data_IF_050223508249
#
_entry.id   IF_050223508249
#
_cell.length_a   1.000
_cell.length_b   1.000
_cell.length_c   1.000
_cell.angle_alpha   90.00
_cell.angle_beta   90.00
_cell.angle_gamma   90.00
#
_symmetry.space_group_name_H-M   'P 1'
#
loop_
_entity.id
_entity.type
_entity.pdbx_description
1 polymer ?
#
# COMPACT_ATOMS: atom_id res chain seq x y z
N UNK A 1 34.37 8.70 -0.03
CA UNK A 1 34.10 9.93 0.21
C UNK A 1 33.27 9.16 1.62
N UNK A 2 32.45 7.96 1.80
CA UNK A 2 32.51 7.54 2.80
C UNK A 2 33.33 7.19 3.98
N UNK A 3 34.38 6.85 3.98
CA UNK A 3 35.71 6.85 4.33
C UNK A 3 35.99 7.94 4.96
N UNK A 4 35.95 9.24 4.49
CA UNK A 4 36.49 10.30 5.50
C UNK A 4 35.23 10.88 6.03
N UNK A 5 34.03 10.99 5.74
CA UNK A 5 33.15 11.18 6.49
C UNK A 5 33.40 10.37 7.91
N UNK A 6 33.75 8.80 7.85
CA UNK A 6 33.55 7.96 8.99
C UNK A 6 34.96 8.45 9.98
N UNK A 7 35.72 8.64 8.94
CA UNK A 7 36.90 8.68 9.77
C UNK A 7 37.60 10.24 10.09
N UNK A 8 36.92 10.88 9.06
CA UNK A 8 37.72 12.37 9.12
C UNK A 8 38.93 12.10 7.87
N UNK A 9 39.30 13.37 7.83
CA UNK A 9 40.56 13.66 6.69
C UNK A 9 41.47 14.77 6.70
N UNK A 10 42.73 14.60 6.55
CA UNK A 10 43.90 15.96 6.49
C UNK A 10 43.39 16.57 5.03
N UNK A 11 44.12 18.00 5.23
CA UNK A 11 44.23 18.54 4.23
C UNK A 11 45.17 17.83 2.85
N UNK A 12 44.83 17.86 2.05
CA UNK A 12 45.85 16.68 0.90
C UNK A 12 45.89 15.53 0.50
N UNK A 13 44.70 14.82 1.73
CA UNK A 13 44.55 13.37 1.74
C UNK A 13 43.87 12.77 0.06
N UNK A 14 43.35 13.60 -0.71
CA UNK A 14 42.66 13.30 -1.71
C UNK A 14 42.80 14.63 -2.55
N UNK A 15 41.84 14.62 -3.86
CA UNK A 15 41.86 15.87 -4.95
C UNK A 15 40.42 16.70 -4.50
N UNK A 16 40.72 17.50 -3.94
CA UNK A 16 39.28 18.45 -3.08
C UNK A 16 39.47 18.50 -1.49
N UNK A 17 40.20 17.52 -1.44
CA UNK A 17 40.60 17.82 0.15
C UNK A 17 41.30 18.97 0.52
N UNK A 18 40.54 20.56 0.57
CA UNK A 18 41.13 21.87 1.01
C UNK A 18 41.43 22.35 2.54
N UNK A 19 40.48 21.51 3.22
CA UNK A 19 41.02 21.70 4.56
C UNK A 19 40.85 20.24 5.39
N UNK A 20 41.54 20.12 6.80
CA UNK A 20 41.11 19.25 7.45
C UNK A 20 39.52 18.53 7.82
N UNK A 21 39.19 18.08 8.23
CA UNK A 21 37.43 17.15 8.62
C UNK A 21 37.76 16.17 9.69
N UNK A 22 36.76 16.54 10.55
CA UNK A 22 36.66 15.65 11.87
C UNK A 22 35.41 14.56 11.45
N UNK A 23 35.85 13.51 11.51
CA UNK A 23 34.90 12.69 11.08
C UNK A 23 34.22 11.87 12.13
N UNK A 24 32.58 11.46 11.88
CA UNK A 24 31.83 10.68 12.93
C UNK A 24 31.86 9.62 13.61
N UNK A 25 33.18 9.48 13.90
CA UNK A 25 34.26 8.49 15.07
C UNK A 25 34.10 9.82 16.49
N UNK A 26 35.89 10.54 15.90
CA UNK A 26 35.54 11.52 16.68
C UNK A 26 34.78 12.13 17.13
N UNK A 27 33.37 12.83 16.34
CA UNK A 27 32.23 13.28 16.07
C UNK A 27 31.46 13.45 17.68
N UNK A 28 31.72 11.50 18.20
CA UNK A 28 30.62 10.26 18.55
C UNK A 28 31.24 10.28 19.93
N UNK A 29 32.54 10.52 20.16
CA UNK A 29 33.74 10.30 21.11
C UNK A 29 32.92 10.22 22.44
N UNK A 30 32.94 9.09 23.28
CA UNK A 30 32.26 9.30 24.69
C UNK A 30 30.15 8.77 24.26
N UNK A 31 30.35 9.47 23.20
CA UNK A 31 28.57 9.09 22.84
C UNK A 31 28.06 7.61 21.90
N UNK A 32 27.17 7.73 21.19
CA UNK A 32 26.68 7.20 20.33
C UNK A 32 26.76 7.15 18.43
N UNK A 33 26.91 6.34 17.66
CA UNK A 33 27.69 6.48 16.69
C UNK A 33 26.40 5.56 16.10
N UNK A 34 25.50 6.20 14.93
CA UNK A 34 24.43 5.31 14.41
C UNK A 34 25.00 5.54 12.71
N UNK A 35 24.77 4.09 12.50
CA UNK A 35 25.54 3.96 11.01
C UNK A 35 24.06 2.93 10.58
N UNK A 36 23.53 3.47 9.50
CA UNK A 36 22.68 2.86 8.70
C UNK A 36 23.04 2.03 7.59
N UNK A 37 22.55 1.03 7.34
CA UNK A 37 22.40 0.32 5.97
C UNK A 37 24.06 0.19 6.05
N UNK A 38 25.01 -0.69 7.19
CA UNK A 38 25.76 -1.14 7.05
C UNK A 38 26.42 -2.26 6.17
N UNK A 39 25.82 -3.20 5.63
CA UNK A 39 25.99 -4.05 4.57
C UNK A 39 26.34 -3.38 2.76
N UNK A 40 25.97 -1.96 3.17
CA UNK A 40 26.25 -1.45 1.99
C UNK A 40 28.23 -0.97 1.85
N UNK A 41 28.77 -0.88 3.11
CA UNK A 41 29.87 -0.59 2.97
C UNK A 41 30.62 -1.35 2.57
N UNK A 42 32.03 -0.85 1.53
CA UNK A 42 33.21 -1.09 0.80
C UNK A 42 33.90 -2.43 2.00
N UNK A 43 34.83 -3.06 1.03
CA UNK A 43 35.87 -3.92 1.80
C UNK A 43 36.44 -3.31 2.76
N UNK A 44 37.22 -2.38 1.77
CA UNK A 44 38.02 -1.64 3.02
C UNK A 44 37.86 -0.80 4.17
N UNK A 45 36.58 -0.65 4.06
CA UNK A 45 35.68 0.58 5.53
C UNK A 45 35.61 -0.69 6.43
N UNK A 46 35.19 -2.27 6.15
CA UNK A 46 35.46 -3.23 7.19
C UNK A 46 36.59 -3.47 7.67
N UNK A 47 37.45 -3.37 7.05
CA UNK A 47 38.37 -3.37 8.26
C UNK A 47 38.80 -2.47 8.84
N UNK A 48 39.06 -1.18 8.33
CA UNK A 48 38.82 0.05 9.59
C UNK A 48 38.01 -0.06 10.34
N UNK A 49 36.41 -0.16 9.87
CA UNK A 49 35.38 -0.04 10.88
C UNK A 49 35.99 -1.44 12.29
N UNK A 50 36.40 -2.45 11.45
CA UNK A 50 36.80 -3.90 12.39
C UNK A 50 37.97 -3.23 13.60
N UNK A 51 38.97 -2.67 12.72
CA UNK A 51 39.71 -1.92 13.94
C UNK A 51 39.55 -0.92 15.56
N UNK A 52 38.62 -0.18 14.73
CA UNK A 52 37.71 0.53 15.76
C UNK A 52 36.88 0.04 16.84
N UNK A 53 36.39 -1.13 15.93
CA UNK A 53 35.19 -1.97 17.04
C UNK A 53 36.44 -2.69 18.11
N UNK A 54 37.33 -3.35 17.47
CA UNK A 54 38.33 -4.35 18.53
C UNK A 54 39.26 -3.49 19.27
N UNK A 55 40.03 -2.44 18.69
CA UNK A 55 41.00 -1.58 19.43
C UNK A 55 40.22 -0.50 19.82
N UNK A 56 39.37 0.26 19.39
CA UNK A 56 39.29 1.55 19.87
C UNK A 56 39.81 2.71 19.07
N UNK A 57 40.47 2.16 17.81
CA UNK A 57 41.53 3.26 17.73
C UNK A 57 41.20 3.30 16.00
N UNK A 58 41.22 4.73 15.42
CA UNK A 58 41.59 5.08 14.06
C UNK A 58 42.39 5.82 13.89
N UNK A 59 42.58 6.06 12.31
CA UNK A 59 43.30 7.04 11.41
C UNK A 59 42.47 7.78 10.56
N UNK A 60 42.93 8.86 10.60
CA UNK A 60 42.14 9.92 9.48
C UNK A 60 42.44 9.90 7.96
N UNK A 61 41.96 10.02 6.71
CA UNK A 61 42.13 9.89 5.65
C UNK A 61 43.65 10.32 5.37
N UNK A 62 44.48 9.89 4.75
CA UNK A 62 45.48 11.15 4.85
C UNK A 62 46.55 11.15 6.02
N UNK A 63 46.59 10.35 7.31
CA UNK A 63 46.96 10.56 8.30
C UNK A 63 47.32 9.55 9.00
N UNK A 64 48.92 9.03 9.71
CA UNK A 64 49.09 7.61 10.25
C UNK A 64 48.66 7.98 11.78
N UNK A 65 48.39 9.03 12.25
CA UNK A 65 48.21 9.00 13.68
C UNK A 65 46.99 8.39 14.16
N UNK A 66 47.38 7.58 14.91
CA UNK A 66 46.16 6.36 15.59
C UNK A 66 45.62 7.59 16.45
N UNK A 67 43.81 7.45 16.73
CA UNK A 67 42.97 8.52 17.36
C UNK A 67 42.19 7.67 17.92
N UNK A 68 42.05 7.58 19.45
CA UNK A 68 41.12 6.94 20.34
C UNK A 68 39.50 7.26 20.10
N UNK A 69 38.47 6.52 20.48
CA UNK A 69 37.03 6.52 20.41
C UNK A 69 36.50 5.57 21.35
N UNK A 70 35.47 6.33 22.58
CA UNK A 70 34.46 5.27 22.99
C UNK A 70 33.39 5.55 22.67
N UNK A 71 33.31 5.76 21.34
CA UNK A 71 31.50 5.88 20.69
C UNK A 71 31.08 4.63 20.86
N UNK A 72 29.39 4.37 21.09
CA UNK A 72 28.95 3.46 20.84
C UNK A 72 28.13 3.14 19.84
N UNK A 73 28.31 1.94 18.88
CA UNK A 73 28.02 1.51 17.56
C UNK A 73 27.00 1.59 17.92
N UNK A 74 25.76 1.62 17.02
CA UNK A 74 24.62 1.47 16.67
C UNK A 74 24.39 1.24 14.94
N UNK A 75 24.47 0.04 14.87
CA UNK A 75 24.33 -0.39 13.77
C UNK A 75 22.87 -1.46 12.57
N UNK A 76 22.32 -0.61 11.68
CA UNK A 76 21.29 -1.32 11.16
C UNK A 76 21.57 -1.61 9.59
N UNK A 77 20.89 -2.42 8.61
CA UNK A 77 20.60 -2.81 7.67
C UNK A 77 19.22 -3.87 7.32
N UNK A 78 18.78 -3.94 5.68
CA UNK A 78 17.43 -4.48 5.73
C UNK A 78 18.12 -5.82 4.75
N UNK A 79 19.59 -6.26 4.45
CA UNK A 79 20.24 -6.96 4.20
C UNK A 79 20.16 -8.13 5.11
N UNK A 80 20.75 -9.51 4.51
CA UNK A 80 21.29 -10.52 4.97
C UNK A 80 22.31 -10.53 4.89
N UNK A 81 23.13 -9.80 6.86
CA UNK A 81 24.34 -10.25 6.71
C UNK A 81 24.78 -11.48 6.81
N UNK A 82 24.12 -12.65 7.32
CA UNK A 82 24.70 -14.33 7.28
C UNK A 82 25.37 -14.79 5.90
N UNK A 83 23.94 -14.12 4.83
CA UNK A 83 24.24 -14.35 3.75
C UNK A 83 25.53 -13.93 2.73
N UNK A 84 25.55 -12.55 2.92
CA UNK A 84 26.48 -11.81 2.83
C UNK A 84 27.88 -12.53 2.92
N UNK A 85 27.97 -12.96 4.44
CA UNK A 85 29.09 -13.31 4.67
C UNK A 85 29.62 -14.86 3.74
N UNK A 86 28.75 -15.31 3.90
CA UNK A 86 28.82 -17.28 3.01
C UNK A 86 28.91 -16.20 1.66
N UNK A 87 28.70 -15.61 0.79
CA UNK A 87 28.94 -14.85 -0.54
C UNK A 87 30.51 -14.01 -0.22
N UNK A 88 30.96 -14.31 0.90
CA UNK A 88 32.60 -13.35 0.64
C UNK A 88 32.09 -11.93 0.01
N UNK A 89 30.65 -10.98 0.20
CA UNK A 89 30.73 -9.60 -0.04
C UNK A 89 30.80 -8.91 1.72
N UNK A 90 31.01 -10.02 2.88
CA UNK A 90 31.05 -9.10 4.14
C UNK A 90 31.86 -10.00 4.68
N UNK A 91 32.61 -9.43 5.66
CA UNK A 91 33.69 -10.16 6.37
C UNK A 91 33.15 -10.72 8.00
N UNK A 92 33.12 -11.92 7.52
CA UNK A 92 32.76 -13.18 9.21
C UNK A 92 33.44 -11.96 10.70
N UNK A 93 34.48 -11.39 10.19
CA UNK A 93 35.24 -11.46 11.64
C UNK A 93 34.33 -9.74 12.75
N UNK A 94 33.67 -8.89 11.11
CA UNK A 94 32.89 -7.97 11.02
C UNK A 94 31.25 -7.72 11.67
N UNK A 95 31.00 -9.00 11.39
CA UNK A 95 29.61 -9.53 11.38
C UNK A 95 29.41 -9.87 12.62
N UNK A 96 30.35 -10.19 13.14
CA UNK A 96 30.68 -11.19 14.54
C UNK A 96 30.58 -10.15 15.71
N UNK A 97 30.62 -9.03 15.50
CA UNK A 97 31.25 -7.86 16.00
C UNK A 97 30.64 -6.91 16.25
N UNK A 98 29.64 -6.85 15.20
CA UNK A 98 28.49 -5.89 14.58
C UNK A 98 27.31 -6.78 15.13
N UNK A 99 26.87 -8.13 15.44
CA UNK A 99 25.75 -8.69 15.49
C UNK A 99 25.61 -9.34 17.36
N UNK A 100 26.56 -8.68 18.18
CA UNK A 100 26.21 -8.67 19.48
C UNK A 100 24.69 -8.92 19.98
N UNK A 101 23.95 -8.11 19.77
CA UNK A 101 22.88 -7.79 19.72
C UNK A 101 21.70 -7.32 18.65
N UNK A 102 21.54 -8.24 18.21
CA UNK A 102 20.35 -8.21 17.10
C UNK A 102 19.11 -7.61 17.68
N UNK A 103 18.80 -6.84 16.77
CA UNK A 103 16.90 -6.47 16.82
C UNK A 103 16.36 -6.19 15.56
N UNK A 104 15.52 -7.76 15.56
CA UNK A 104 14.75 -7.87 14.71
C UNK A 104 13.53 -6.47 14.57
N UNK A 105 13.23 -5.75 13.80
CA UNK A 105 12.18 -4.37 13.47
C UNK A 105 11.51 -5.04 12.36
N UNK A 106 9.90 -5.51 13.25
CA UNK A 106 8.56 -6.69 12.49
C UNK A 106 8.22 -5.23 11.35
N UNK A 107 7.57 -5.84 10.07
CA UNK A 107 7.23 -5.15 8.96
C UNK A 107 6.02 -4.90 9.02
N UNK A 108 5.35 -4.04 8.65
CA UNK A 108 3.90 -3.29 9.02
C UNK A 108 3.16 -4.69 8.82
N UNK A 109 3.14 -5.41 7.74
CA UNK A 109 2.16 -6.36 7.48
C UNK A 109 2.51 -7.44 8.33
N UNK A 110 3.45 -7.51 9.60
CA UNK A 110 3.40 -8.40 10.55
C UNK A 110 3.00 -7.70 11.88
N UNK A 111 2.40 -6.76 11.89
CA UNK A 111 2.01 -6.03 12.85
C UNK A 111 0.14 -5.31 12.40
N UNK A 112 -0.35 -6.35 11.71
CA UNK A 112 -1.67 -5.15 11.38
C UNK A 112 -2.62 -4.39 12.07
N UNK A 113 -2.67 -5.01 13.45
CA UNK A 113 -3.43 -4.25 14.35
C UNK A 113 -2.90 -3.03 15.23
N UNK A 114 -1.59 -2.88 14.67
CA UNK A 114 -1.24 -1.34 15.12
C UNK A 114 -1.57 -0.38 13.88
N UNK A 115 -1.77 -0.93 12.77
CA UNK A 115 -2.24 0.34 11.64
C UNK A 115 -3.36 1.55 11.91
N UNK A 116 -4.46 1.31 12.39
CA UNK A 116 -5.44 2.18 12.94
C UNK A 116 -4.66 3.40 13.79
N UNK A 117 -4.22 2.55 14.77
CA UNK A 117 -3.16 3.82 15.63
C UNK A 117 -1.47 4.28 15.01
N UNK A 118 -1.05 3.82 13.89
CA UNK A 118 -0.39 4.55 13.19
C UNK A 118 -0.53 5.25 12.58
N UNK A 119 -1.89 5.47 11.93
CA UNK A 119 -2.39 6.08 10.98
C UNK A 119 -2.73 7.05 11.94
N UNK A 120 -3.44 7.43 13.03
CA UNK A 120 -4.03 8.37 13.27
C UNK A 120 -2.99 9.56 14.08
N UNK A 121 -1.76 8.56 14.55
CA UNK A 121 -0.68 9.59 14.86
C UNK A 121 -0.03 10.02 13.28
N UNK A 122 0.36 9.37 12.12
CA UNK A 122 0.64 10.20 11.17
C UNK A 122 -0.26 10.93 10.72
N UNK A 123 -1.52 11.19 10.80
CA UNK A 123 -2.44 12.10 10.07
C UNK A 123 -2.35 13.04 11.05
N UNK A 124 -2.54 13.18 12.37
CA UNK A 124 -1.95 14.18 13.40
C UNK A 124 -0.93 15.01 12.76
N UNK A 125 0.16 14.19 12.85
CA UNK A 125 1.37 14.84 12.36
C UNK A 125 1.53 15.61 11.11
N UNK A 126 1.12 15.11 10.09
CA UNK A 126 0.77 15.70 9.08
C UNK A 126 -0.15 16.63 8.87
N UNK A 127 -1.12 16.82 9.65
CA UNK A 127 -1.75 17.94 9.51
C UNK A 127 -1.20 18.84 10.82
N UNK A 128 -0.22 18.58 11.81
CA UNK A 128 -0.01 19.76 11.98
C UNK A 128 1.72 20.59 11.26
N UNK A 129 1.79 19.89 10.02
CA UNK A 129 2.68 20.22 9.59
C UNK A 129 1.91 20.77 8.11
N UNK A 130 0.62 21.39 8.35
CA UNK A 130 -0.05 21.53 7.03
C UNK A 130 -0.51 22.60 7.76
N UNK A 131 -0.48 22.96 8.86
CA UNK A 131 -1.75 23.96 9.44
C UNK A 131 -2.99 23.53 9.56
N UNK A 132 -3.75 22.18 9.09
CA UNK A 132 -4.86 21.51 9.01
C UNK A 132 -5.53 21.40 9.98
N UNK A 133 -6.47 21.09 10.08
CA UNK A 133 -7.65 19.62 10.86
C UNK A 133 -7.32 18.33 10.45
N UNK A 134 -6.96 17.66 11.64
CA UNK A 134 -6.61 15.75 11.37
C UNK A 134 -8.44 15.53 10.39
N UNK A 135 -8.23 15.45 9.42
CA UNK A 135 -9.42 14.23 8.71
C UNK A 135 -9.72 13.47 9.23
N UNK A 136 -10.87 12.73 9.40
CA UNK A 136 -11.33 11.80 9.39
C UNK A 136 -11.11 10.88 8.47
N UNK A 137 -11.01 9.69 9.03
CA UNK A 137 -11.13 8.31 7.89
C UNK A 137 -12.13 7.37 7.77
N UNK A 138 -12.59 6.82 6.86
CA UNK A 138 -13.47 5.50 6.27
C UNK A 138 -13.24 4.66 6.95
N UNK A 139 -13.88 3.84 7.45
CA UNK A 139 -13.34 2.46 7.32
C UNK A 139 -13.31 1.28 6.27
N UNK A 140 -14.10 1.61 5.51
CA UNK A 140 -13.45 0.98 4.18
C UNK A 140 -11.60 1.31 4.07
N UNK A 141 -11.01 2.54 4.73
CA UNK A 141 -9.82 2.97 4.31
C UNK A 141 -9.07 1.66 5.07
N UNK A 142 -9.81 1.87 6.09
CA UNK A 142 -8.72 1.45 7.39
C UNK A 142 -9.08 -0.42 7.22
N UNK A 143 -9.81 -0.81 6.43
CA UNK A 143 -9.83 -2.46 6.39
C UNK A 143 -8.82 -2.59 4.72
N UNK A 144 -8.74 -1.17 3.67
CA UNK A 144 -7.93 -1.49 2.61
C UNK A 144 -6.59 -1.28 3.35
N UNK A 145 -6.12 -0.72 4.07
CA UNK A 145 -5.39 -0.67 4.95
C UNK A 145 -4.53 -2.28 5.64
N UNK A 146 -5.45 -2.51 6.46
CA UNK A 146 -5.13 -3.97 7.17
C UNK A 146 -5.18 -5.14 6.06
N UNK A 147 -5.31 -5.12 4.40
CA UNK A 147 -5.16 -5.90 3.85
C UNK A 147 -4.03 -5.61 2.81
N UNK A 148 -3.55 -4.61 2.94
CA UNK A 148 -2.85 -4.04 2.04
C UNK A 148 -0.92 -4.57 2.53
N UNK A 149 -0.61 -5.24 1.75
CA UNK A 149 1.16 -5.99 2.36
C UNK A 149 1.95 -5.07 2.53
N UNK A 150 1.85 -3.23 2.15
CA UNK A 150 3.04 -2.35 2.53
C UNK A 150 4.62 -2.72 2.59
N UNK A 151 4.40 -3.10 0.79
CA UNK A 151 6.49 -3.14 0.34
C UNK A 151 6.58 -2.23 0.73
N UNK A 152 6.35 -0.81 1.09
CA UNK A 152 7.41 0.60 1.33
C UNK A 152 7.24 0.72 3.28
N UNK A 153 6.38 -0.10 3.40
CA UNK A 153 5.96 -0.13 5.06
C UNK A 153 5.55 1.18 5.82
N UNK A 154 6.09 1.73 7.14
CA UNK A 154 5.63 3.20 7.24
C UNK A 154 5.89 4.21 6.18
N UNK A 155 7.20 4.09 5.59
CA UNK A 155 7.02 5.34 4.57
C UNK A 155 6.11 5.44 3.68
N UNK A 156 5.70 4.19 3.03
CA UNK A 156 4.63 3.88 2.07
C UNK A 156 3.28 4.80 2.14
N UNK A 157 3.27 4.12 3.74
CA UNK A 157 1.66 4.37 4.64
C UNK A 157 1.86 5.80 4.76
N UNK A 158 2.71 6.39 5.00
CA UNK A 158 2.69 8.00 5.22
C UNK A 158 2.61 8.83 4.13
N UNK A 159 3.48 8.15 3.22
CA UNK A 159 2.95 8.72 1.72
C UNK A 159 1.98 8.82 0.60
N UNK A 160 0.98 7.74 1.65
CA UNK A 160 -0.31 7.57 0.88
C UNK A 160 -1.31 8.70 1.71
N UNK A 161 -0.84 8.38 3.20
CA UNK A 161 -2.00 9.52 3.82
C UNK A 161 -1.62 10.94 3.43
N UNK A 162 -0.18 11.21 3.21
CA UNK A 162 0.10 12.56 2.90
C UNK A 162 -0.68 12.59 1.46
N UNK A 163 -0.89 11.98 0.78
CA UNK A 163 -1.47 12.14 -0.84
C UNK A 163 -3.07 12.05 -1.02
N UNK A 164 -3.32 11.07 0.18
CA UNK A 164 -5.02 11.43 0.46
C UNK A 164 -5.33 12.51 1.29
N UNK A 165 -5.04 13.03 2.24
CA UNK A 165 -5.01 13.97 2.88
C UNK A 165 -5.28 15.61 1.61
N UNK A 166 -3.92 16.09 0.68
CA UNK A 166 -4.03 16.89 -0.17
C UNK A 166 -5.19 16.65 -1.16
N UNK A 167 -5.53 15.20 -1.07
CA UNK A 167 -7.03 14.96 -2.34
C UNK A 167 -8.31 15.16 -1.44
N UNK A 168 -8.70 15.40 -0.32
CA UNK A 168 -9.52 15.05 0.37
C UNK A 168 -9.83 16.53 0.91
N UNK A 169 -8.57 17.38 0.70
CA UNK A 169 -8.93 18.91 1.09
C UNK A 169 -9.63 18.84 2.33
N UNK A 170 -8.76 17.88 3.92
CA UNK A 170 -9.52 18.33 4.75
C UNK A 170 -10.81 17.70 5.06
N UNK A 171 -11.37 17.25 4.31
CA UNK A 171 -12.60 16.57 4.53
C UNK A 171 -12.24 14.73 4.75
N UNK A 172 -12.87 14.12 5.42
CA UNK A 172 -13.20 12.81 5.71
C UNK A 172 -12.51 11.60 4.80
N UNK A 173 -11.19 11.68 4.98
CA UNK A 173 -10.27 9.88 3.81
C UNK A 173 -10.99 9.22 3.61
N UNK A 174 -11.31 8.69 2.20
CA UNK A 174 -11.85 7.64 1.93
C UNK A 174 -11.32 6.94 0.91
N UNK A 175 -11.56 5.80 0.19
CA UNK A 175 -10.85 4.86 -1.04
C UNK A 175 -10.71 5.64 -2.15
N UNK A 176 -11.58 6.82 -2.71
CA UNK A 176 -10.92 7.07 -3.77
C UNK A 176 -9.88 8.46 -3.70
N UNK A 177 -9.65 8.81 -2.59
CA UNK A 177 -8.64 10.06 -2.21
C UNK A 177 -7.06 9.17 -2.02
N UNK A 178 -7.16 7.97 -2.34
CA UNK A 178 -5.76 7.30 -1.76
C UNK A 178 -5.00 6.93 -3.14
N UNK A 179 -4.02 6.59 -2.96
CA UNK A 179 -2.82 6.51 -4.41
C UNK A 179 -3.59 5.56 -4.94
N UNK A 180 -3.40 5.40 -6.01
CA UNK A 180 -3.95 4.08 -7.55
C UNK A 180 -2.88 3.44 -6.33
N UNK A 181 -1.82 3.01 -6.55
CA UNK A 181 -1.09 1.96 -6.02
C UNK A 181 -1.27 1.24 -5.31
N UNK A 182 -2.35 1.33 -4.03
CA UNK A 182 -2.95 1.12 -2.81
C UNK A 182 -3.73 0.42 -3.16
N UNK A 183 -4.94 1.55 -4.05
CA UNK A 183 -6.02 1.18 -4.58
C UNK A 183 -6.25 0.24 -5.44
N UNK A 184 -5.55 -1.08 -5.78
CA UNK A 184 -5.30 -2.18 -6.66
C UNK A 184 -6.44 -3.15 -6.58
N UNK A 185 -6.89 -3.29 -8.01
CA UNK A 185 -8.28 -3.69 -8.46
C UNK A 185 -8.89 -4.80 -8.06
N UNK A 186 -7.61 -5.77 -7.47
CA UNK A 186 -8.01 -7.41 -7.67
C UNK A 186 -8.49 -7.85 -5.67
N UNK A 187 -7.97 -6.42 -4.97
CA UNK A 187 -8.35 -6.92 -3.66
C UNK A 187 -9.84 -6.12 -3.31
N UNK A 188 -9.90 -5.10 -4.35
CA UNK A 188 -11.65 -4.62 -4.00
C UNK A 188 -12.17 -5.99 -4.62
N UNK A 189 -11.60 -6.67 -5.30
CA UNK A 189 -12.64 -7.99 -6.19
C UNK A 189 -12.93 -9.20 -5.13
N UNK A 190 -11.79 -8.95 -4.29
CA UNK A 190 -12.20 -10.22 -3.18
C UNK A 190 -12.57 -9.82 -1.81
N UNK A 191 -12.56 -8.49 -1.26
CA UNK A 191 -13.66 -7.69 -0.30
C UNK A 191 -14.91 -7.45 -0.91
N UNK A 192 -15.05 -7.37 -2.32
CA UNK A 192 -16.36 -6.94 -2.82
C UNK A 192 -16.98 -8.37 -2.96
N UNK A 193 -16.13 -9.00 -3.27
CA UNK A 193 -16.78 -10.93 -3.12
C UNK A 193 -17.41 -11.35 -2.06
N UNK A 194 -17.04 -10.80 -0.73
CA UNK A 194 -17.48 -11.63 0.20
C UNK A 194 -19.31 -11.20 0.48
N UNK A 195 -19.15 -9.91 0.13
CA UNK A 195 -20.52 -9.06 1.17
C UNK A 195 -21.99 -8.59 0.68
N UNK A 196 -21.61 -9.32 -0.94
CA UNK A 196 -23.25 -9.22 -1.45
C UNK A 196 -22.98 -10.37 -2.30
N UNK A 197 -24.25 -11.47 -2.11
CA UNK A 197 -24.41 -12.27 -2.76
C UNK A 197 -25.07 -12.08 -3.89
N UNK A 198 -25.25 -12.80 -5.31
CA UNK A 198 -26.34 -11.95 -6.46
C UNK A 198 -27.19 -12.61 -5.66
N UNK A 199 -27.64 -13.48 -4.41
CA UNK A 199 -29.30 -13.73 -4.03
C UNK A 199 -29.98 -12.52 -3.45
N UNK A 200 -28.90 -11.82 -2.53
CA UNK A 200 -29.22 -11.04 -1.53
C UNK A 200 -29.65 -9.82 -2.54
N UNK A 201 -28.90 -9.17 -3.43
CA UNK A 201 -29.45 -8.43 -4.61
C UNK A 201 -30.48 -8.76 -5.47
N UNK A 202 -30.81 -10.10 -5.38
CA UNK A 202 -32.30 -10.18 -5.93
C UNK A 202 -32.80 -10.31 -5.01
N UNK A 203 -32.96 -10.68 -3.80
CA UNK A 203 -34.22 -10.65 -3.10
C UNK A 203 -34.80 -8.87 -2.71
N UNK A 204 -33.48 -8.17 -2.68
CA UNK A 204 -33.84 -6.35 -2.06
C UNK A 204 -34.49 -6.17 -3.51
N UNK A 205 -33.96 -6.44 -4.60
CA UNK A 205 -34.77 -5.91 -6.20
C UNK A 205 -36.33 -6.76 -6.13
N UNK A 206 -36.03 -7.91 -5.40
CA UNK A 206 -38.15 -8.27 -5.95
C UNK A 206 -38.67 -7.75 -4.60
N UNK A 207 -37.84 -7.27 -3.54
CA UNK A 207 -38.29 -6.71 -1.98
C UNK A 207 -39.11 -5.22 -2.27
N UNK A 208 -38.34 -4.52 -3.31
CA UNK A 208 -38.84 -3.21 -3.47
C UNK A 208 -39.10 -3.41 -5.59
N UNK A 209 -40.06 -4.30 -6.21
CA UNK A 209 -40.42 -4.24 -7.43
C UNK A 209 -39.59 -3.73 -8.23
N UNK A 210 -38.12 -4.09 -8.06
CA UNK A 210 -37.24 -3.83 -9.05
C UNK A 210 -37.16 -2.17 -9.06
N UNK A 211 -37.17 -1.44 -7.81
CA UNK A 211 -36.72 0.03 -7.77
C UNK A 211 -35.49 0.16 -7.18
N UNK A 212 -34.63 0.44 -7.95
CA UNK A 212 -33.27 0.24 -7.89
C UNK A 212 -32.67 1.16 -6.95
N UNK A 213 -33.21 2.69 -6.74
CA UNK A 213 -32.99 3.52 -5.76
C UNK A 213 -32.91 2.96 -4.59
N UNK A 214 -34.68 2.33 -4.11
CA UNK A 214 -35.20 2.14 -2.95
C UNK A 214 -34.08 0.62 -2.51
N UNK A 215 -33.88 -0.23 -3.39
CA UNK A 215 -32.47 -1.56 -3.25
C UNK A 215 -31.46 -1.10 -2.95
N UNK A 216 -30.79 -0.08 -3.46
CA UNK A 216 -29.50 0.10 -3.19
C UNK A 216 -29.64 0.65 -1.68
N UNK A 217 -30.37 1.11 -1.76
CA UNK A 217 -30.80 2.27 -0.12
C UNK A 217 -30.80 1.08 1.06
N UNK A 218 -30.94 -0.10 0.94
CA UNK A 218 -31.40 -1.03 1.82
C UNK A 218 -30.23 -2.04 1.91
N UNK A 219 -29.99 -2.15 0.62
CA UNK A 219 -28.30 -2.92 0.89
C UNK A 219 -27.11 -1.89 1.08
N UNK A 220 -27.75 -0.40 1.37
CA UNK A 220 -26.21 0.52 2.03
C UNK A 220 -25.30 1.02 0.84
N UNK A 221 -25.60 0.41 -0.62
CA UNK A 221 -24.92 0.33 -1.56
C UNK A 221 -25.16 1.87 -2.37
N UNK A 222 -23.90 2.18 -3.17
CA UNK A 222 -24.19 3.30 -4.25
C UNK A 222 -25.05 2.92 -5.04
N UNK A 223 -26.33 3.44 -5.88
CA UNK A 223 -26.80 3.46 -7.54
C UNK A 223 -26.03 3.08 -8.18
N UNK A 224 -24.84 3.26 -8.63
CA UNK A 224 -24.10 3.01 -9.19
C UNK A 224 -23.61 1.66 -9.07
N UNK A 225 -23.31 1.44 -8.04
CA UNK A 225 -22.90 -0.35 -7.61
C UNK A 225 -23.65 -1.12 -7.90
N UNK A 226 -24.94 -0.66 -7.57
CA UNK A 226 -26.19 -1.93 -7.64
C UNK A 226 -26.34 -2.27 -9.33
N UNK A 227 -26.02 -0.84 -10.39
CA UNK A 227 -26.34 -1.00 -11.68
C UNK A 227 -25.27 -2.08 -12.25
N UNK A 228 -24.22 -1.25 -11.64
CA UNK A 228 -22.62 -2.51 -12.19
C UNK A 228 -23.14 -3.82 -12.06
N UNK A 229 -23.19 -4.08 -10.86
CA UNK A 229 -23.89 -5.23 -10.17
C UNK A 229 -24.68 -6.24 -10.92
N UNK A 230 -25.64 -5.83 -11.95
CA UNK A 230 -26.94 -6.01 -12.30
C UNK A 230 -26.21 -6.56 -13.81
N UNK A 231 -25.59 -5.51 -14.63
CA UNK A 231 -24.72 -5.87 -15.36
C UNK A 231 -24.03 -7.23 -15.22
N UNK A 232 -23.32 -7.16 -14.44
CA UNK A 232 -22.52 -8.24 -14.14
C UNK A 232 -22.97 -9.85 -14.39
N UNK A 233 -23.99 -9.78 -13.62
CA UNK A 233 -25.10 -10.94 -13.94
C UNK A 233 -25.75 -11.12 -14.15
N UNK A 234 -26.43 -10.12 -15.15
CA UNK A 234 -27.39 -10.35 -16.26
C UNK A 234 -28.73 -10.42 -15.36
N UNK A 235 -29.10 -9.73 -14.45
CA UNK A 235 -30.02 -9.44 -13.72
C UNK A 235 -31.27 -8.41 -14.60
N UNK A 236 -31.90 -8.97 -15.44
CA UNK A 236 -32.84 -7.86 -16.56
C UNK A 236 -34.07 -7.24 -15.76
N UNK A 237 -33.32 -6.00 -15.79
CA UNK A 237 -34.33 -5.17 -15.17
C UNK A 237 -35.98 -5.37 -15.87
N UNK A 238 -36.88 -5.40 -15.24
CA UNK A 238 -38.33 -6.04 -15.56
C UNK A 238 -39.04 -4.16 -15.74
N UNK A 239 -38.28 -3.22 -15.91
CA UNK A 239 -38.78 -1.96 -15.62
C UNK A 239 -39.48 -2.10 -16.97
N UNK A 240 -40.62 -1.56 -16.98
CA UNK A 240 -41.99 -1.56 -18.18
C UNK A 240 -41.91 -0.63 -19.17
N UNK A 241 -41.06 -1.05 -20.24
CA UNK A 241 -40.96 -0.46 -21.48
C UNK A 241 -41.78 -1.41 -22.22
N UNK A 242 -41.93 -2.70 -22.59
CA UNK A 242 -42.10 -3.91 -23.52
C UNK A 242 -43.50 -4.49 -23.10
N UNK A 243 -44.52 -3.94 -22.41
CA UNK A 243 -45.65 -4.45 -22.28
C UNK A 243 -46.86 -3.82 -23.95
N UNK A 244 -46.46 -3.08 -24.11
CA UNK A 244 -47.39 -3.22 -25.47
C UNK A 244 -46.67 -3.52 -26.56
N UNK A 245 -45.94 -4.42 -27.10
CA UNK A 245 -45.28 -4.77 -28.06
C UNK A 245 -45.52 -6.28 -28.66
N UNK A 246 -45.97 -6.82 -27.45
CA UNK A 246 -46.61 -8.28 -27.34
C UNK A 246 -47.79 -8.55 -27.41
N UNK A 247 -49.18 -7.17 -26.75
CA UNK A 247 -50.25 -7.36 -27.12
C UNK A 247 -50.86 -6.73 -28.94
N UNK A 248 -50.18 -6.31 -29.39
CA UNK A 248 -50.11 -5.59 -30.60
C UNK A 248 -50.18 -6.79 -31.85
N UNK A 249 -48.94 -7.60 -31.38
CA UNK A 249 -48.72 -8.72 -32.48
C UNK A 249 -49.46 -9.89 -32.51
N UNK A 250 -50.89 -9.96 -31.70
CA UNK A 250 -51.74 -10.88 -31.32
C UNK A 250 -53.27 -10.30 -32.00
N UNK A 251 -53.21 -8.67 -32.24
CA UNK A 251 -54.40 -8.41 -32.79
C UNK A 251 -54.38 -8.45 -34.03
N UNK A 252 -53.38 -8.50 -34.83
CA UNK A 252 -52.82 -7.91 -36.48
C UNK A 252 -52.88 -9.74 -37.01
N UNK A 253 -53.47 -10.92 -36.34
CA UNK A 253 -53.74 -12.03 -36.92
C UNK A 253 -55.26 -12.60 -37.16
N UNK A 254 -56.51 -11.56 -37.32
CA UNK A 254 -57.53 -11.99 -36.83
C UNK A 254 -58.48 -10.98 -37.89
N UNK A 255 -58.38 -11.10 -39.73
CA UNK A 255 -59.50 -10.31 -40.32
C UNK A 255 -58.53 -10.26 -41.10
N UNK A 256 -58.99 -10.94 -42.14
CA UNK A 256 -58.60 -11.28 -43.60
C UNK A 256 -59.93 -11.76 -44.37
N UNK A 257 -61.21 -11.45 -44.68
CA UNK A 257 -62.22 -12.03 -45.71
C UNK A 257 -61.33 -12.52 -47.08
N UNK A 258 -61.92 -13.55 -47.34
CA UNK A 258 -61.87 -13.90 -48.43
C UNK A 258 -63.36 -14.27 -49.11
N UNK A 259 -64.25 -13.99 -50.08
CA UNK A 259 -65.13 -14.73 -50.64
C UNK A 259 -65.76 -15.56 -51.63
N UNK A 260 -66.96 -16.06 -51.53
CA UNK A 260 -67.10 -16.91 -52.51
C UNK A 260 -67.73 -18.29 -52.08
N UNK A 261 -69.34 -18.29 -52.20
CA UNK A 261 -69.90 -19.36 -53.29
C UNK A 261 -69.87 -20.69 -52.76
N UNK A 262 -70.78 -21.28 -52.22
CA UNK A 262 -72.08 -21.99 -51.93
C UNK A 262 -71.83 -23.43 -52.64
N UNK A 263 -72.43 -23.88 -51.73
CA UNK A 263 -73.45 -25.29 -52.43
C UNK A 263 -72.32 -26.47 -52.81
N UNK A 264 -72.37 -27.74 -51.92
CA UNK A 264 -73.60 -28.39 -51.84
C UNK A 264 -73.37 -29.60 -51.22
N UNK A 265 -73.99 -29.83 -49.87
CA UNK A 265 -74.11 -31.47 -49.20
C UNK A 265 -74.76 -32.68 -50.20
N UNK A 266 -74.73 -34.05 -49.81
CA UNK A 266 -74.30 -34.48 -48.13
C UNK A 266 -73.98 -35.85 -48.55
N UNK A 267 -73.57 -36.01 -46.72
CA UNK A 267 -74.14 -37.50 -46.44
C UNK A 267 -73.29 -38.72 -46.91
N UNK A 268 -72.38 -39.32 -45.71
CA UNK A 268 -72.30 -40.53 -44.86
C UNK A 268 -71.14 -41.31 -45.67
N UNK A 269 -70.60 -42.26 -44.74
CA UNK A 269 -69.69 -43.33 -44.74
C UNK A 269 -68.21 -43.22 -44.99
#
# INVERSE_FOLDING_TARGET
>A
MLESELFGHVKGAFTGALGDRVGRFEAADGGTLFLDEVAEIPPVIQVKLLRVLQERVFERVGENKPRRTDARLISATNKNLSEMVSEGRFREDLFYRLNVFPIRVPSLRERVDDIPLLVHRLLSRIADRHGGAVPGITDDVLRLFRSYRWPGNVRELQAALEYAMIRSQGATIDVHHLPPSIVQPSELAVARNCILDEQAIRMALEKHHYNRTAAAKELGISRITLWRRMRDWGIASRTGANANHLRRAQETAGGSKVPGSEQTSPVYR
#
